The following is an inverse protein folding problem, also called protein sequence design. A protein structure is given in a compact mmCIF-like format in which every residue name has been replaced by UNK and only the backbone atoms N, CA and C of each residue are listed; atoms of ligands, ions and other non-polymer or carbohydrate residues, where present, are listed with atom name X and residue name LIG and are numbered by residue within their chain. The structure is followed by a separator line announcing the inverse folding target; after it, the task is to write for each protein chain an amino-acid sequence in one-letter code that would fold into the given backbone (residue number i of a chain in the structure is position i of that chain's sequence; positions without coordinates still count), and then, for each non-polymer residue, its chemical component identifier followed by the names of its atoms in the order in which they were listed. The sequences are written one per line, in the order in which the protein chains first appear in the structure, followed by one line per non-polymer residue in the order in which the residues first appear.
data_IF_586830812242
#
_entry.id   IF_586830812242
#
_cell.length_a   1.000
_cell.length_b   1.000
_cell.length_c   1.000
_cell.angle_alpha   90.00
_cell.angle_beta   90.00
_cell.angle_gamma   90.00
#
_symmetry.space_group_name_H-M   'P 1'
#
loop_
_entity.id
_entity.type
_entity.pdbx_description
1 polymer ?
#
# COMPACT_ATOMS: atom_id res chain seq x y z
N UNK A 1 4.18 9.11 29.45
CA UNK A 1 3.59 8.42 29.64
C UNK A 1 4.14 6.72 29.85
N UNK A 2 4.26 6.54 28.49
CA UNK A 2 4.77 4.34 28.76
C UNK A 2 6.28 4.41 29.58
N UNK A 3 6.78 5.57 29.70
CA UNK A 3 7.99 5.40 30.40
C UNK A 3 7.77 5.65 31.91
N UNK A 4 6.82 6.31 32.00
CA UNK A 4 6.46 6.80 33.62
C UNK A 4 5.48 5.23 34.20
N UNK A 5 4.92 4.66 32.82
CA UNK A 5 3.80 3.10 33.41
C UNK A 5 4.75 2.02 33.48
N UNK A 6 5.95 2.10 33.06
CA UNK A 6 6.91 0.60 33.06
C UNK A 6 7.66 1.57 34.44
N UNK A 7 8.20 2.89 34.52
CA UNK A 7 8.67 3.00 36.12
C UNK A 7 7.94 2.64 36.95
N UNK A 8 6.78 2.63 37.32
CA UNK A 8 5.33 2.11 38.01
C UNK A 8 5.11 0.70 38.15
N UNK A 9 4.89 0.15 37.05
CA UNK A 9 5.23 -1.41 36.80
C UNK A 9 6.48 -1.73 37.71
N UNK A 10 7.91 -1.38 37.60
CA UNK A 10 8.68 -1.80 38.04
C UNK A 10 8.93 -1.53 39.86
N UNK A 11 8.39 -0.53 40.14
CA UNK A 11 8.23 0.19 41.21
C UNK A 11 6.97 -0.39 42.51
N UNK A 12 6.04 -1.74 41.45
CA UNK A 12 5.25 -2.28 42.52
C UNK A 12 4.27 -1.22 43.00
N UNK A 13 4.06 -0.08 42.33
CA UNK A 13 2.76 0.91 42.11
C UNK A 13 2.02 0.86 41.04
N UNK A 14 1.28 -0.31 40.31
CA UNK A 14 0.89 -0.53 39.21
C UNK A 14 -0.55 0.42 39.04
N UNK A 15 -1.43 0.82 40.47
CA UNK A 15 -2.41 1.86 40.34
C UNK A 15 -1.94 3.02 39.86
N UNK A 16 -1.01 3.56 40.02
CA UNK A 16 -0.45 4.93 39.62
C UNK A 16 -0.18 5.15 38.17
N UNK A 17 -0.79 3.61 37.20
CA UNK A 17 -0.77 4.34 35.79
C UNK A 17 -1.84 4.90 35.58
N UNK A 18 -0.95 5.76 34.30
CA UNK A 18 -2.28 6.59 33.71
C UNK A 18 -2.70 5.88 32.87
N UNK A 19 -3.89 6.13 32.28
CA UNK A 19 -4.04 5.46 31.07
C UNK A 19 -3.72 6.70 30.25
N UNK A 20 -3.32 6.68 29.17
CA UNK A 20 -2.58 7.85 28.36
C UNK A 20 -4.19 8.20 27.32
N UNK A 21 -4.38 9.18 27.58
CA UNK A 21 -5.45 9.74 26.81
C UNK A 21 -5.39 9.34 25.05
N UNK A 22 -6.55 8.97 24.40
CA UNK A 22 -6.50 8.60 22.93
C UNK A 22 -6.68 10.19 22.64
N UNK A 23 -5.49 10.91 22.16
CA UNK A 23 -5.59 11.94 21.74
C UNK A 23 -6.35 12.00 20.16
N UNK A 24 -7.32 12.02 19.54
CA UNK A 24 -7.71 11.98 18.87
C UNK A 24 -6.60 12.56 17.36
N UNK A 25 -5.79 12.12 17.03
CA UNK A 25 -4.73 12.84 15.65
C UNK A 25 -6.29 13.09 14.98
N UNK A 26 -6.15 14.20 13.85
CA UNK A 26 -6.79 14.44 12.91
C UNK A 26 -7.62 13.61 12.03
N UNK A 27 -8.41 13.14 12.05
CA UNK A 27 -8.73 11.73 11.31
C UNK A 27 -8.63 11.59 9.55
N UNK A 28 -8.86 13.06 9.32
CA UNK A 28 -7.80 13.81 7.78
C UNK A 28 -6.52 14.43 7.67
N UNK A 29 -6.03 14.11 7.03
CA UNK A 29 -4.81 14.60 6.42
C UNK A 29 -5.55 15.93 5.78
N UNK A 30 -4.98 17.10 6.03
CA UNK A 30 -5.61 18.47 5.08
C UNK A 30 -5.21 17.91 3.65
N UNK A 31 -6.57 18.30 2.68
CA UNK A 31 -6.47 17.73 1.24
C UNK A 31 -5.40 17.61 0.16
N UNK A 32 -4.73 19.05 0.85
CA UNK A 32 -3.51 19.28 -0.77
C UNK A 32 -2.53 18.17 -0.19
N UNK A 33 -2.46 17.36 0.95
CA UNK A 33 -1.54 16.72 1.10
C UNK A 33 -1.66 14.55 0.59
N UNK A 34 -2.81 15.05 0.38
CA UNK A 34 -3.93 13.71 0.11
C UNK A 34 -3.69 13.19 -1.64
N UNK A 35 -3.16 12.25 -2.36
CA UNK A 35 -3.05 12.18 -3.83
C UNK A 35 -4.16 12.11 -3.98
N UNK A 36 -4.59 12.77 -5.49
CA UNK A 36 -5.57 12.85 -5.97
C UNK A 36 -5.43 11.63 -7.13
N UNK A 37 -6.78 11.43 -7.50
CA UNK A 37 -7.05 10.39 -9.03
C UNK A 37 -5.94 10.74 -9.77
N UNK A 38 -6.41 11.88 -9.98
CA UNK A 38 -5.74 12.66 -11.16
C UNK A 38 -4.06 12.40 -11.33
N UNK A 39 -3.63 12.91 -10.21
CA UNK A 39 -2.00 12.73 -9.74
C UNK A 39 -2.07 11.04 -10.10
N UNK A 40 -2.72 10.44 -9.31
CA UNK A 40 -2.31 8.50 -9.58
C UNK A 40 -2.46 8.43 -10.71
N UNK A 41 -3.33 8.86 -12.04
CA UNK A 41 -2.96 8.22 -13.12
C UNK A 41 -1.83 9.03 -14.05
N UNK A 42 -1.81 10.31 -13.78
CA UNK A 42 -0.21 10.65 -14.14
C UNK A 42 1.31 9.71 -13.53
N UNK A 43 0.75 9.30 -12.40
CA UNK A 43 2.44 8.50 -12.34
C UNK A 43 2.08 7.24 -12.71
N UNK A 44 1.19 6.60 -12.79
CA UNK A 44 0.70 5.35 -13.37
C UNK A 44 1.46 5.33 -14.92
N UNK A 45 0.70 6.26 -15.98
CA UNK A 45 0.69 6.86 -17.14
C UNK A 45 2.36 6.61 -17.36
N UNK A 46 2.88 7.57 -16.39
CA UNK A 46 4.45 8.30 -16.16
C UNK A 46 5.53 6.58 -16.57
N UNK A 47 5.06 5.46 -15.60
CA UNK A 47 5.51 4.64 -15.37
C UNK A 47 5.30 3.61 -17.08
N UNK A 48 4.22 3.69 -17.15
CA UNK A 48 4.08 2.90 -18.36
C UNK A 48 4.77 3.62 -19.54
N UNK A 49 4.91 5.01 -19.72
CA UNK A 49 5.72 5.82 -20.98
C UNK A 49 7.07 5.46 -20.99
N UNK A 50 7.61 4.78 -19.88
CA UNK A 50 9.11 4.96 -18.76
C UNK A 50 9.42 3.01 -19.18
N UNK A 51 8.91 2.51 -19.57
CA UNK A 51 8.25 1.24 -19.79
C UNK A 51 8.70 0.34 -18.42
N UNK A 52 8.72 0.82 -17.21
CA UNK A 52 8.22 0.23 -15.99
C UNK A 52 7.06 -0.10 -15.26
N UNK A 53 6.72 -1.95 -16.14
CA UNK A 53 5.34 -2.22 -16.45
C UNK A 53 5.35 -2.85 -14.75
N UNK A 54 7.08 -3.33 -14.26
CA UNK A 54 6.46 -3.46 -12.62
C UNK A 54 5.70 -2.87 -11.72
N UNK A 55 6.49 -1.04 -12.11
CA UNK A 55 6.32 -0.08 -10.95
C UNK A 55 4.42 0.46 -11.79
N UNK A 56 4.39 0.15 -12.62
CA UNK A 56 3.21 0.31 -12.95
C UNK A 56 2.32 -0.44 -12.40
N UNK A 57 1.81 -1.41 -12.44
CA UNK A 57 1.46 -2.55 -11.64
C UNK A 57 0.89 -2.51 -10.41
N UNK A 58 2.15 -2.05 -9.22
CA UNK A 58 2.44 -2.18 -8.27
C UNK A 58 1.57 -0.88 -7.72
N UNK A 59 1.80 0.00 -8.46
CA UNK A 59 0.80 1.15 -8.26
C UNK A 59 -0.43 1.35 -8.21
N UNK A 60 -1.03 0.36 -9.64
CA UNK A 60 -2.43 0.05 -9.96
C UNK A 60 -3.01 -1.04 -8.42
N UNK A 61 -2.31 -2.04 -8.57
CA UNK A 61 -2.30 -2.74 -6.90
C UNK A 61 -3.13 -2.04 -5.85
N UNK A 62 -1.73 -1.38 -5.78
CA UNK A 62 -1.93 -0.48 -4.04
C UNK A 62 -3.13 0.49 -4.52
N UNK A 63 -3.37 1.07 -5.59
CA UNK A 63 -4.50 2.03 -5.40
C UNK A 63 -5.71 1.21 -6.04
N UNK A 64 -6.09 0.12 -6.42
CA UNK A 64 -7.35 -0.40 -6.75
C UNK A 64 -7.75 -1.63 -4.98
N UNK A 65 -6.60 -1.95 -4.59
CA UNK A 65 -7.10 -3.03 -3.34
C UNK A 65 -6.70 -2.26 -2.22
N UNK A 66 -5.75 -0.53 -1.73
CA UNK A 66 -5.60 -0.26 -0.63
C UNK A 66 -5.07 -1.04 0.61
N UNK A 67 -3.75 -2.41 -0.15
CA UNK A 67 -2.87 -3.20 0.47
C UNK A 67 -1.80 -2.14 1.22
N UNK A 68 -1.39 -2.71 2.76
CA UNK A 68 0.07 -2.08 2.69
C UNK A 68 1.20 -2.62 1.64
N UNK A 69 2.40 -1.88 1.46
CA UNK A 69 3.41 -2.26 1.02
C UNK A 69 4.28 -3.68 1.51
N UNK A 70 4.17 -4.09 2.74
CA UNK A 70 4.07 -4.97 3.47
C UNK A 70 3.52 -6.32 2.71
N UNK A 71 2.41 -5.96 2.19
CA UNK A 71 1.64 -6.82 1.33
C UNK A 71 1.72 -7.90 0.45
N UNK A 72 2.57 -6.94 -0.29
CA UNK A 72 2.71 -7.17 -1.80
C UNK A 72 3.07 -8.47 -1.95
N UNK A 73 3.89 -8.71 -1.45
CA UNK A 73 4.52 -10.47 -1.41
C UNK A 73 3.21 -11.32 -1.42
N UNK A 74 2.15 -11.21 -0.79
CA UNK A 74 0.92 -12.09 -1.05
C UNK A 74 0.11 -11.84 -2.26
N UNK A 75 0.64 -10.58 -3.59
CA UNK A 75 0.02 -10.76 -4.71
C UNK A 75 1.01 -11.52 -5.79
N UNK A 76 0.22 -12.48 -5.35
CA UNK A 76 1.17 -14.10 -6.66
C UNK A 76 0.52 -14.08 -7.81
N UNK A 77 0.73 -14.92 -8.62
CA UNK A 77 0.46 -15.48 -10.13
C UNK A 77 -1.33 -16.13 -9.73
N UNK A 78 -1.27 -16.87 -8.61
CA UNK A 78 -2.60 -17.78 -8.28
C UNK A 78 -3.28 -16.79 -7.36
N UNK A 79 -3.11 -15.61 -6.58
CA UNK A 79 -4.00 -14.90 -5.94
C UNK A 79 -4.81 -14.24 -7.35
N UNK A 80 -4.19 -13.57 -8.42
CA UNK A 80 -4.56 -13.19 -9.72
C UNK A 80 -5.27 -13.84 -10.25
N UNK A 81 -5.28 -15.35 -10.10
CA UNK A 81 -5.87 -16.53 -11.24
C UNK A 81 -6.90 -16.97 -10.07
N UNK A 82 -7.28 -16.45 -8.67
CA UNK A 82 -8.49 -16.65 -7.76
C UNK A 82 -9.08 -15.80 -7.66
N UNK A 83 -8.44 -14.63 -7.83
CA UNK A 83 -9.66 -13.12 -8.10
C UNK A 83 -9.81 -12.53 -6.85
N UNK A 84 -8.65 -13.50 -5.86
CA UNK A 84 -8.10 -12.43 -4.13
C UNK A 84 -7.18 -13.17 -3.75
N UNK A 85 -6.46 -12.01 -2.74
CA UNK A 85 -5.27 -12.50 -2.10
C UNK A 85 -5.44 -12.70 -0.52
N UNK A 86 -4.86 -13.76 -0.12
CA UNK A 86 -5.22 -14.17 1.59
C UNK A 86 -3.74 -13.53 1.77
N UNK A 87 -3.94 -13.11 2.81
CA UNK A 87 -2.91 -11.83 3.86
C UNK A 87 -2.89 -12.49 5.17
N UNK A 88 -2.03 -12.85 5.24
CA UNK A 88 -1.78 -13.87 6.60
C UNK A 88 -0.45 -12.79 6.96
N UNK A 89 -1.04 -11.88 8.43
CA UNK A 89 0.51 -11.01 8.87
C UNK A 89 -0.26 -11.24 10.45
N UNK A 90 1.00 -10.90 11.08
CA UNK A 90 0.63 -11.12 12.43
C UNK A 90 -0.28 -11.69 13.45
N UNK A 91 -0.39 -12.91 12.76
CA UNK A 91 -1.19 -13.69 13.28
C UNK A 91 -2.80 -13.65 12.93
N UNK A 92 -3.11 -12.80 11.54
CA UNK A 92 -4.16 -12.36 11.02
C UNK A 92 -4.55 -12.92 9.96
N UNK A 93 -5.78 -13.14 9.54
CA UNK A 93 -5.52 -13.83 8.32
C UNK A 93 -6.84 -12.59 7.66
N UNK A 94 -6.81 -12.15 6.73
CA UNK A 94 -8.11 -11.19 5.45
C UNK A 94 -7.95 -11.81 3.80
N UNK A 95 -8.98 -11.83 3.21
CA UNK A 95 -9.21 -11.67 2.13
C UNK A 95 -9.55 -10.47 1.45
N UNK A 96 -8.67 -9.53 0.30
CA UNK A 96 -8.46 -9.27 -0.32
C UNK A 96 -8.90 -9.18 -1.78
N UNK A 97 -10.32 -8.97 -2.22
CA UNK A 97 -10.65 -9.22 -3.36
C UNK A 97 -10.01 -8.51 -4.30
N UNK A 98 -9.96 -9.06 -5.61
CA UNK A 98 -8.74 -8.49 -6.48
C UNK A 98 -10.25 -8.34 -7.91
N UNK A 99 -9.96 -6.94 -8.38
CA UNK A 99 -11.03 -6.83 -9.20
C UNK A 99 -10.69 -7.29 -10.91
N UNK A 100 -11.19 -7.95 -11.31
CA UNK A 100 -11.00 -8.65 -12.70
C UNK A 100 -10.22 -7.22 -13.95
N UNK A 101 -10.41 -6.59 -13.50
CA UNK A 101 -9.18 -5.76 -14.90
C UNK A 101 -7.84 -5.74 -14.00
N UNK A 102 -7.76 -5.42 -12.97
CA UNK A 102 -6.39 -5.28 -12.03
C UNK A 102 -6.01 -7.34 -12.48
N UNK A 103 -6.88 -8.29 -11.71
CA UNK A 103 -6.39 -9.29 -12.30
C UNK A 103 -5.64 -9.73 -13.67
N UNK A 104 -6.58 -9.31 -15.04
CA UNK A 104 -5.92 -9.40 -15.90
C UNK A 104 -4.41 -8.42 -16.39
N UNK A 105 -4.21 -7.68 -15.56
CA UNK A 105 -2.95 -6.35 -15.69
C UNK A 105 -1.98 -7.42 -15.13
N UNK A 106 -2.25 -7.89 -14.03
CA UNK A 106 -1.09 -8.84 -13.43
C UNK A 106 -1.20 -10.39 -14.01
N UNK A 107 -1.85 -10.60 -14.58
CA UNK A 107 -1.41 -12.01 -15.24
C UNK A 107 -0.91 -11.82 -16.69
N UNK A 108 -0.83 -10.48 -17.53
CA UNK A 108 -0.22 -10.11 -18.30
C UNK A 108 1.38 -9.77 -17.96
N UNK A 109 1.42 -8.69 -16.82
CA UNK A 109 2.77 -8.94 -16.68
C UNK A 109 3.36 -9.91 -15.77
N UNK A 110 2.74 -10.94 -15.52
CA UNK A 110 3.53 -11.88 -15.00
C UNK A 110 4.02 -12.89 -16.29
N UNK A 111 3.51 -12.74 -17.33
CA UNK A 111 3.70 -13.06 -18.68
C UNK A 111 4.80 -12.30 -19.16
N UNK A 112 4.52 -11.62 -19.35
CA UNK A 112 5.78 -10.48 -19.83
C UNK A 112 6.86 -10.86 -19.03
N UNK A 113 6.95 -10.83 -17.85
CA UNK A 113 8.40 -11.34 -16.71
C UNK A 113 8.58 -12.34 -16.70
N UNK A 114 8.02 -13.79 -16.95
CA UNK A 114 8.20 -15.08 -17.06
C UNK A 114 8.09 -15.36 -15.53
N UNK A 115 7.21 -14.74 -14.78
CA UNK A 115 6.41 -15.21 -13.48
C UNK A 115 5.15 -16.13 -14.12
N UNK A 116 5.80 -17.16 -13.81
CA UNK A 116 4.77 -18.52 -13.92
C UNK A 116 3.91 -18.66 -12.59
N UNK A 117 4.65 -18.36 -11.46
CA UNK A 117 4.13 -18.64 -9.88
C UNK A 117 4.51 -17.94 -8.67
N UNK A 118 3.83 -17.48 -7.92
CA UNK A 118 4.43 -17.18 -6.47
C UNK A 118 4.25 -15.45 -6.66
N UNK A 119 4.98 -14.47 -5.73
CA UNK A 119 5.08 -13.17 -6.08
C UNK A 119 4.99 -12.36 -6.77
N UNK A 120 4.39 -11.57 -7.25
CA UNK A 120 4.38 -10.87 -8.70
C UNK A 120 5.70 -9.56 -8.32
N UNK A 121 5.68 -9.19 -7.07
CA UNK A 121 6.51 -7.87 -6.96
C UNK A 121 8.12 -8.62 -6.45
N UNK A 122 8.62 -9.14 -7.38
CA UNK A 122 9.87 -9.37 -7.00
C UNK A 122 11.00 -8.33 -8.03
N UNK A 123 12.10 -8.72 -6.94
CA UNK A 123 13.79 -8.14 -7.38
C UNK A 123 14.11 -9.14 -8.58
N UNK A 124 15.30 -9.07 -9.50
CA UNK A 124 15.88 -9.95 -10.61
C UNK A 124 16.30 -11.05 -9.77
N UNK A 125 16.56 -11.25 -8.50
CA UNK A 125 17.03 -12.30 -7.88
C UNK A 125 16.05 -13.08 -7.05
N UNK A 126 14.98 -13.08 -7.84
CA UNK A 126 13.47 -13.68 -7.03
C UNK A 126 13.54 -13.08 -5.49
N UNK A 127 13.87 -12.08 -5.17
CA UNK A 127 13.48 -11.95 -3.36
C UNK A 127 12.36 -10.69 -3.70
N UNK A 128 11.61 -11.01 -2.21
CA UNK A 128 10.46 -9.81 -2.73
C UNK A 128 10.96 -8.08 -2.15
N UNK A 129 10.65 -7.18 -3.89
CA UNK A 129 10.64 -5.92 -2.86
C UNK A 129 11.29 -5.14 -2.06
N UNK A 130 11.99 -4.52 -2.05
CA UNK A 130 12.25 -3.76 -0.27
C UNK A 130 11.64 -2.78 -0.57
N UNK A 131 10.88 -1.80 0.60
CA UNK A 131 9.95 -0.86 0.36
C UNK A 131 10.54 0.56 0.53
N UNK A 132 12.08 0.60 0.32
CA UNK A 132 12.51 1.82 1.04
C UNK A 132 13.12 2.06 -1.04
N UNK A 133 13.54 0.98 -1.86
CA UNK A 133 13.24 0.83 -2.97
C UNK A 133 11.94 1.34 -3.97
N UNK A 134 11.08 0.72 -3.94
CA UNK A 134 9.70 0.66 -4.11
C UNK A 134 9.05 2.52 -4.11
N UNK A 135 9.76 3.12 -2.61
CA UNK A 135 9.74 4.51 -2.39
C UNK A 135 10.55 4.91 -2.97
N UNK A 136 11.75 4.57 -3.35
CA UNK A 136 12.96 5.36 -4.16
C UNK A 136 12.32 5.57 -5.82
N UNK A 137 11.88 4.57 -6.30
CA UNK A 137 11.21 4.55 -7.71
C UNK A 137 10.07 5.14 -8.05
N UNK A 138 9.05 5.13 -7.06
CA UNK A 138 7.81 5.92 -6.84
C UNK A 138 8.39 7.34 -7.70
N UNK A 139 9.01 7.74 -6.24
CA UNK A 139 9.48 9.44 -6.26
C UNK A 139 10.48 9.48 -7.51
N UNK A 140 10.73 8.82 -7.67
CA UNK A 140 11.54 9.19 -8.93
C UNK A 140 10.50 9.58 -10.68
N UNK A 141 9.23 9.45 -10.11
CA UNK A 141 8.49 9.37 -11.24
C UNK A 141 7.83 11.53 -11.18
N UNK A 142 8.05 12.07 -9.53
CA UNK A 142 7.64 12.77 -9.60
C UNK A 142 7.85 14.47 -10.35
N UNK A 143 9.50 14.30 -10.90
CA UNK A 143 9.40 15.30 -12.13
C UNK A 143 8.34 15.36 -13.43
N UNK A 144 8.65 14.26 -13.66
CA UNK A 144 7.97 13.78 -15.11
C UNK A 144 6.60 13.49 -14.91
N UNK A 145 6.05 13.36 -14.05
CA UNK A 145 4.73 13.25 -13.87
C UNK A 145 4.25 14.44 -13.58
N UNK A 146 4.66 15.59 -13.06
CA UNK A 146 4.09 16.58 -12.32
C UNK A 146 3.21 16.45 -11.28
N UNK A 147 3.79 15.58 -10.22
CA UNK A 147 3.48 15.31 -8.99
C UNK A 147 3.90 15.80 -8.03
N UNK A 148 3.15 16.35 -6.70
CA UNK A 148 4.69 16.69 -5.67
C UNK A 148 5.46 15.42 -4.98
N UNK A 149 6.78 15.90 -4.94
CA UNK A 149 7.17 13.97 -4.35
C UNK A 149 6.64 14.10 -2.56
N UNK A 150 6.30 14.65 -2.01
CA UNK A 150 5.93 14.55 -0.66
C UNK A 150 4.37 13.97 -0.39
N UNK A 151 3.42 13.68 -1.88
CA UNK A 151 2.48 13.26 -1.74
C UNK A 151 3.05 11.70 -2.87
N UNK A 152 4.28 11.62 -3.04
CA UNK A 152 4.21 9.86 -3.69
C UNK A 152 4.98 8.84 -2.21
N UNK A 153 4.28 8.69 -1.97
CA UNK A 153 4.28 7.42 -1.25
C UNK A 153 3.46 6.17 -0.93
N UNK A 154 3.83 5.21 -0.36
CA UNK A 154 2.78 4.03 -0.83
C UNK A 154 1.51 4.10 0.37
N UNK A 155 1.82 4.53 1.33
CA UNK A 155 0.62 4.68 2.74
C UNK A 155 -0.44 5.97 2.02
N UNK A 156 0.20 6.79 0.99
CA UNK A 156 -0.61 8.07 0.35
C UNK A 156 -1.83 6.92 -0.37
N UNK A 157 -1.03 6.63 -1.32
CA UNK A 157 -2.30 5.60 -2.41
C UNK A 157 -3.34 4.43 -1.48
N UNK A 158 -3.30 4.27 -0.29
CA UNK A 158 -4.27 3.27 0.62
C UNK A 158 -5.03 4.95 1.09
N UNK A 159 -4.61 5.56 1.05
CA UNK A 159 -5.78 6.85 1.73
C UNK A 159 -6.27 7.00 0.42
N UNK A 160 -5.76 7.46 -0.78
CA UNK A 160 -6.27 7.98 -1.97
C UNK A 160 -7.60 6.29 -2.20
N UNK A 161 -7.46 5.23 -1.93
CA UNK A 161 -8.36 4.06 -2.31
C UNK A 161 -9.45 4.20 -1.22
N UNK A 162 -9.03 4.42 0.06
CA UNK A 162 -10.19 4.72 1.14
C UNK A 162 -11.20 5.70 0.93
N UNK A 163 -10.46 6.88 0.66
CA UNK A 163 -11.19 8.12 0.07
C UNK A 163 -12.08 7.72 -0.85
N UNK A 164 -11.50 7.20 -2.03
CA UNK A 164 -12.71 6.79 -3.12
C UNK A 164 -13.32 5.44 -2.77
N UNK A 165 -13.33 4.87 -1.86
CA UNK A 165 -13.90 3.79 -1.44
C UNK A 165 -15.59 4.26 -0.70
N UNK A 166 -14.78 4.94 0.01
CA UNK A 166 -15.83 6.24 1.13
C UNK A 166 -16.59 6.54 -0.02
N UNK A 167 -16.24 7.52 -0.49
CA UNK A 167 -17.32 8.27 -1.38
C UNK A 167 -18.03 7.62 -2.45
N UNK A 168 -17.77 6.28 -2.60
CA UNK A 168 -18.62 5.65 -3.56
C UNK A 168 -19.94 4.86 -2.66
N UNK A 169 -19.12 4.25 -1.44
CA UNK A 169 -20.19 3.38 -0.32
C UNK A 169 -20.96 4.29 0.66
N UNK A 170 -20.23 5.16 1.26
CA UNK A 170 -20.61 5.73 2.45
C UNK A 170 -20.04 5.43 3.93
N UNK A 171 -19.80 4.12 3.71
CA UNK A 171 -19.22 3.45 4.37
C UNK A 171 -17.53 3.51 4.71
N UNK A 172 -17.56 3.53 6.22
CA UNK A 172 -15.90 3.95 6.82
C UNK A 172 -15.36 2.35 6.32
N UNK A 173 -14.29 2.06 6.11
CA UNK A 173 -13.26 1.29 5.76
C UNK A 173 -12.20 0.74 7.33
#
# INVERSE_FOLDING_TARGET
IVSMNRFFSIAGMPELKVKPMKVQRMAFRSEDKILTTREYRKLVETAERKGNRRLSCLMQTLGATGIRISELPFITVEAAKERRAVITMKGKTRIVPLGDDLCLLLLAYAKEAGIETGSLFITRNKNPMDRSNIRREMKALSKEAGVPREKIFPHNFRHMFACAFYQKTKDAV
#
